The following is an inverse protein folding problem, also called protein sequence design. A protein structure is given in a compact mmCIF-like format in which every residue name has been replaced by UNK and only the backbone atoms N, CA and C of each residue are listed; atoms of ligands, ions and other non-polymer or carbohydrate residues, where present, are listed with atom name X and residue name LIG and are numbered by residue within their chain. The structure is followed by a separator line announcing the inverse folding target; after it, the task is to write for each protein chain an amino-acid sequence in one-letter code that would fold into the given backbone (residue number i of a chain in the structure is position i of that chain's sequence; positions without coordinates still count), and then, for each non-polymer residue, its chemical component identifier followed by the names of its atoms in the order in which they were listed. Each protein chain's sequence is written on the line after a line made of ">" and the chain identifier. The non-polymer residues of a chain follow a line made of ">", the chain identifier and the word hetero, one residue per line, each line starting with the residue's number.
data_IF_088779596742
#
_entry.id   IF_088779596742
#
_cell.length_a   1.000
_cell.length_b   1.000
_cell.length_c   1.000
_cell.angle_alpha   90.00
_cell.angle_beta   90.00
_cell.angle_gamma   90.00
#
_symmetry.space_group_name_H-M   'P 1'
#
loop_
_entity.id
_entity.type
_entity.pdbx_description
1 polymer ?
#
# COMPACT_ATOMS: atom_id res chain seq x y z
N UNK A 1 -12.86 -1.21 -24.60
CA UNK A 1 -12.83 -0.02 -24.28
C UNK A 1 -13.98 0.66 -23.96
N UNK A 2 -14.85 0.97 -22.87
CA UNK A 2 -15.61 1.81 -22.20
C UNK A 2 -15.50 3.32 -22.65
N UNK A 3 -16.60 3.72 -23.15
CA UNK A 3 -16.56 5.21 -23.34
C UNK A 3 -16.14 6.61 -21.93
N UNK A 4 -15.36 6.79 -21.77
CA UNK A 4 -14.80 7.85 -21.05
C UNK A 4 -13.46 7.44 -20.15
N UNK A 5 -13.01 6.55 -20.43
CA UNK A 5 -11.46 5.92 -19.99
C UNK A 5 -10.44 7.02 -20.05
N UNK A 6 -10.05 7.62 -18.78
CA UNK A 6 -8.59 8.66 -19.05
C UNK A 6 -7.58 8.05 -19.01
N UNK A 7 -6.87 7.43 -19.83
CA UNK A 7 -5.61 7.19 -19.33
C UNK A 7 -4.61 8.77 -18.51
N UNK A 8 -3.57 7.85 -17.44
CA UNK A 8 -3.02 9.19 -17.21
C UNK A 8 -1.60 8.59 -16.88
N UNK A 9 -0.42 8.86 -17.09
CA UNK A 9 0.84 8.84 -17.18
C UNK A 9 1.34 9.42 -15.73
N UNK A 10 1.73 8.54 -15.24
CA UNK A 10 2.68 8.89 -13.37
C UNK A 10 4.01 8.58 -13.71
N UNK A 11 4.78 9.20 -13.03
CA UNK A 11 6.18 8.79 -12.90
C UNK A 11 6.24 8.50 -10.85
N UNK A 12 6.64 7.01 -10.89
CA UNK A 12 6.92 6.71 -9.48
C UNK A 12 8.30 7.16 -8.58
N UNK A 13 7.71 7.83 -7.73
CA UNK A 13 9.20 8.50 -7.02
C UNK A 13 10.15 7.47 -6.53
N UNK A 14 12.06 7.67 -6.81
CA UNK A 14 12.99 6.90 -5.92
C UNK A 14 13.57 7.23 -5.15
N UNK A 15 13.21 8.36 -4.80
CA UNK A 15 13.60 9.30 -3.40
C UNK A 15 12.41 10.11 -2.64
N UNK A 16 12.59 10.51 -1.41
CA UNK A 16 12.24 11.65 -1.22
C UNK A 16 10.80 11.08 0.03
N UNK A 17 10.82 10.10 0.18
CA UNK A 17 9.96 9.60 0.91
C UNK A 17 9.59 9.74 2.70
N UNK A 18 8.92 10.57 2.99
CA UNK A 18 9.01 11.52 3.99
C UNK A 18 8.80 10.28 5.06
N UNK A 19 8.44 9.17 5.66
CA UNK A 19 8.18 8.30 6.36
C UNK A 19 9.18 7.38 5.72
N UNK A 20 10.24 6.66 6.58
CA UNK A 20 10.95 5.18 6.28
C UNK A 20 10.56 4.70 7.39
N UNK A 21 10.52 3.40 7.85
CA UNK A 21 10.44 2.51 9.19
C UNK A 21 9.97 1.31 8.41
N UNK A 22 10.80 0.38 9.62
CA UNK A 22 10.69 -0.88 9.69
C UNK A 22 9.35 -1.52 10.53
N UNK A 23 8.36 -2.37 9.97
CA UNK A 23 7.59 -3.33 10.74
C UNK A 23 7.71 -4.66 11.07
N UNK A 24 6.92 -5.26 11.52
CA UNK A 24 7.11 -6.48 12.09
C UNK A 24 5.19 -7.10 12.19
N UNK A 25 4.66 -5.73 12.61
CA UNK A 25 2.96 -5.86 12.76
C UNK A 25 2.33 -4.84 11.80
N UNK A 26 0.91 -5.74 11.33
CA UNK A 26 -0.01 -5.11 10.55
C UNK A 26 -0.97 -5.27 10.91
N UNK A 27 -1.99 -4.19 10.61
CA UNK A 27 -4.06 -4.65 10.90
C UNK A 27 -4.02 -4.48 9.29
N UNK A 28 -5.12 -4.96 8.97
CA UNK A 28 -6.22 -4.06 7.66
C UNK A 28 -7.73 -4.14 8.16
N UNK A 29 -8.09 -2.64 8.56
CA UNK A 29 -9.28 -2.32 8.70
C UNK A 29 -10.24 -1.72 7.52
N UNK A 30 -10.69 -2.75 7.39
CA UNK A 30 -12.05 -2.30 5.66
C UNK A 30 -13.21 -1.55 6.36
N UNK A 31 -13.24 -0.52 5.74
CA UNK A 31 -14.09 0.48 6.11
C UNK A 31 -15.08 1.06 4.62
N UNK A 32 -16.01 1.12 4.34
CA UNK A 32 -16.76 1.32 3.31
C UNK A 32 -16.04 0.57 2.12
N UNK A 33 -15.03 -0.69 2.46
CA UNK A 33 -14.65 -0.97 0.88
C UNK A 33 -13.18 -0.40 0.57
N UNK A 34 -12.68 0.76 1.46
CA UNK A 34 -11.19 1.17 1.81
C UNK A 34 -10.89 0.32 2.63
N UNK A 35 -9.20 -0.27 2.55
CA UNK A 35 -8.61 -0.77 2.94
C UNK A 35 -7.67 0.32 4.00
N UNK A 36 -7.72 0.39 5.35
CA UNK A 36 -7.32 1.08 6.02
C UNK A 36 -5.87 0.31 6.71
N UNK A 37 -4.57 0.55 6.45
CA UNK A 37 -3.71 -0.23 6.64
C UNK A 37 -2.70 0.56 7.78
N UNK A 38 -2.45 -0.58 8.97
CA UNK A 38 -1.88 0.00 10.13
C UNK A 38 -0.58 -0.76 9.97
N UNK A 39 0.62 -0.05 10.58
CA UNK A 39 2.09 -0.86 10.18
C UNK A 39 2.67 -0.84 11.63
N UNK A 40 2.93 -1.37 12.68
CA UNK A 40 4.30 -1.27 13.56
C UNK A 40 5.04 -1.78 13.57
N UNK A 41 6.37 -1.22 14.10
CA UNK A 41 7.32 -1.95 15.00
C UNK A 41 7.20 -2.23 16.52
N UNK A 42 7.13 -3.34 16.40
CA UNK A 42 6.61 -3.92 18.05
C UNK A 42 7.97 -4.97 18.18
N UNK A 43 8.74 -3.95 19.56
CA UNK A 43 9.79 -5.03 20.68
C UNK A 43 9.55 -6.30 20.95
N UNK A 44 10.87 -7.14 21.57
CA UNK A 44 10.23 -8.70 21.57
C UNK A 44 9.50 -8.88 23.51
N UNK A 45 9.19 -7.84 23.30
CA UNK A 45 8.49 -7.71 25.06
C UNK A 45 6.68 -7.34 24.68
N UNK A 46 6.91 -6.78 23.49
CA UNK A 46 5.76 -6.29 22.94
C UNK A 46 5.19 -5.15 22.75
N UNK A 47 6.24 -3.77 23.23
CA UNK A 47 6.31 -2.42 22.98
C UNK A 47 5.99 -2.22 21.90
N UNK A 48 5.52 -0.69 21.53
CA UNK A 48 4.70 -0.42 20.25
C UNK A 48 6.18 0.78 20.54
N UNK A 49 6.99 0.90 19.18
CA UNK A 49 8.60 1.10 18.90
C UNK A 49 8.21 2.46 18.04
N UNK A 50 7.70 1.82 16.94
CA UNK A 50 6.63 2.99 16.15
C UNK A 50 5.56 2.57 15.06
N UNK A 51 5.10 3.36 15.00
CA UNK A 51 3.82 2.93 13.92
C UNK A 51 3.46 4.03 13.05
N UNK A 52 2.54 3.23 11.67
CA UNK A 52 2.38 4.17 10.70
C UNK A 52 0.95 3.63 10.21
N UNK A 53 -0.22 4.48 9.45
CA UNK A 53 -1.05 4.01 8.90
C UNK A 53 -1.47 4.58 7.69
N UNK A 54 -2.08 4.37 6.50
CA UNK A 54 -2.69 4.89 5.68
C UNK A 54 -4.02 3.97 5.25
N UNK A 55 -4.64 4.96 4.47
CA UNK A 55 -5.43 4.72 3.62
C UNK A 55 -5.33 4.32 1.91
N UNK A 56 -5.59 2.87 1.83
CA UNK A 56 -5.69 2.69 0.18
C UNK A 56 -7.16 2.93 -0.30
N UNK A 57 -7.54 3.34 -0.99
CA UNK A 57 -9.41 3.54 -1.54
C UNK A 57 -9.54 2.07 -2.89
N UNK A 58 -10.24 1.84 -2.45
CA UNK A 58 -11.41 0.81 -3.18
C UNK A 58 -10.74 1.18 -4.87
N UNK A 59 -10.61 2.06 -5.24
CA UNK A 59 -10.36 2.18 -6.71
C UNK A 59 -8.59 1.99 -6.62
N UNK A 60 -8.11 2.26 -5.75
CA UNK A 60 -6.08 1.83 -5.65
C UNK A 60 -6.38 0.56 -5.85
N UNK A 61 -6.97 -0.05 -5.05
CA UNK A 61 -7.03 -1.48 -4.48
C UNK A 61 -7.24 -2.29 -5.70
N UNK A 62 -8.60 -1.84 -6.52
CA UNK A 62 -8.88 -2.82 -7.06
C UNK A 62 -7.47 -2.44 -9.15
N UNK A 63 -7.29 -1.34 -9.19
CA UNK A 63 -6.29 -0.99 -9.88
C UNK A 63 -4.77 -1.70 -9.81
N UNK A 64 -4.46 -2.09 -8.57
CA UNK A 64 -3.65 -2.41 -8.24
C UNK A 64 -3.48 -4.47 -7.88
N UNK A 65 -4.69 -4.82 -8.02
CA UNK A 65 -4.75 -5.90 -7.76
C UNK A 65 -4.12 -7.34 -8.45
N UNK A 66 -4.34 -7.08 -9.79
CA UNK A 66 -3.90 -7.93 -10.79
C UNK A 66 -2.13 -8.01 -10.86
N UNK A 67 -1.63 -6.77 -10.57
CA UNK A 67 0.04 -6.71 -10.32
C UNK A 67 0.65 -7.09 -9.12
N UNK A 68 -0.40 -6.15 -7.62
CA UNK A 68 -0.04 -7.27 -6.87
C UNK A 68 -0.23 -8.90 -6.55
N UNK A 69 -1.24 -9.55 -7.11
CA UNK A 69 -1.57 -10.86 -7.34
C UNK A 69 -0.37 -11.62 -8.24
N UNK A 70 -0.28 -11.12 -8.82
CA UNK A 70 1.03 -11.59 -9.77
C UNK A 70 2.35 -11.39 -9.03
N UNK A 71 2.79 -10.62 -7.83
CA UNK A 71 3.75 -10.33 -7.60
C UNK A 71 3.73 -10.97 -6.29
N UNK A 72 2.75 -11.77 -5.47
CA UNK A 72 2.33 -12.71 -4.54
C UNK A 72 2.63 -14.20 -5.04
N UNK A 73 2.19 -14.16 -6.02
CA UNK A 73 2.46 -15.51 -6.81
C UNK A 73 4.07 -15.61 -7.25
N UNK A 74 4.47 -14.83 -7.88
CA UNK A 74 6.08 -14.96 -7.97
C UNK A 74 7.08 -15.02 -6.17
N UNK A 75 6.27 -14.32 -5.26
CA UNK A 75 7.09 -14.58 -4.10
C UNK A 75 6.35 -15.50 -3.47
N UNK A 76 5.71 -16.27 -3.50
CA UNK A 76 4.82 -17.45 -3.05
C UNK A 76 3.60 -17.22 -1.70
N UNK A 77 3.15 -17.63 -1.42
CA UNK A 77 2.11 -17.26 -0.11
C UNK A 77 2.43 -17.77 1.22
N UNK A 78 1.64 -17.03 1.78
CA UNK A 78 2.47 -16.91 3.62
C UNK A 78 2.63 -18.30 4.49
N UNK A 79 3.77 -18.72 4.58
CA UNK A 79 3.93 -20.24 5.11
C UNK A 79 3.13 -20.05 6.51
N UNK A 80 2.77 -18.89 7.39
CA UNK A 80 2.21 -18.94 8.33
C UNK A 80 1.58 -17.78 8.48
N UNK A 81 -0.04 -17.81 8.97
CA UNK A 81 -1.22 -16.55 9.25
C UNK A 81 -0.70 -16.30 10.46
N UNK A 82 -0.33 -15.06 10.55
CA UNK A 82 0.03 -13.90 11.57
C UNK A 82 -1.37 -14.02 12.45
N UNK A 83 -1.00 -14.23 13.68
CA UNK A 83 -1.79 -13.76 14.83
C UNK A 83 -2.12 -12.48 14.44
N UNK A 84 -3.69 -12.23 14.43
CA UNK A 84 -4.27 -10.77 14.39
C UNK A 84 -4.01 -9.64 15.33
N UNK A 85 -3.44 -8.99 15.29
CA UNK A 85 -2.63 -7.98 15.62
C UNK A 85 -3.69 -6.68 15.61
N UNK A 86 -4.53 -6.46 16.74
CA UNK A 86 -4.85 -4.93 16.80
C UNK A 86 -4.30 -3.38 16.97
N UNK A 87 -4.74 -2.68 16.31
CA UNK A 87 -3.95 -1.73 16.27
C UNK A 87 -3.78 -0.86 17.30
N UNK A 88 -3.61 -0.04 18.03
CA UNK A 88 -3.66 1.17 19.00
C UNK A 88 -4.15 2.25 18.04
N UNK A 89 -5.30 2.82 19.02
CA UNK A 89 -5.90 3.88 18.23
C UNK A 89 -4.52 4.69 17.67
N UNK A 90 -4.99 5.03 16.23
CA UNK A 90 -4.21 6.31 15.45
C UNK A 90 -4.95 7.41 15.42
N UNK A 91 -4.09 8.70 15.36
CA UNK A 91 -4.78 10.67 15.06
C UNK A 91 -4.63 10.37 13.80
N UNK A 92 -4.07 10.80 13.02
CA UNK A 92 -3.88 11.27 11.97
C UNK A 92 -3.63 9.66 11.15
N UNK A 93 -3.94 9.80 10.00
CA UNK A 93 -3.42 8.85 8.59
C UNK A 93 -3.68 9.44 7.51
N UNK A 94 -2.44 9.14 6.88
CA UNK A 94 -2.12 9.30 5.28
C UNK A 94 -2.61 8.74 4.42
N UNK A 95 -2.93 9.03 3.08
CA UNK A 95 -3.67 8.50 2.12
C UNK A 95 -2.69 8.24 1.32
N UNK A 96 -2.81 6.93 0.50
CA UNK A 96 -1.93 6.40 -0.64
C UNK A 96 -3.03 6.15 -1.89
N UNK A 97 -2.69 6.51 -3.12
CA UNK A 97 -3.06 5.64 -4.33
C UNK A 97 -2.87 5.31 -4.81
N UNK A 98 -1.10 4.93 -4.88
CA UNK A 98 -0.37 4.24 -5.46
C UNK A 98 0.49 3.23 -4.30
N UNK A 99 0.69 2.30 -4.81
CA UNK A 99 1.09 0.96 -3.84
C UNK A 99 2.46 0.02 -5.04
N UNK A 100 3.38 0.21 -4.67
CA UNK A 100 4.64 -0.83 -5.17
C UNK A 100 5.16 -1.59 -4.33
N UNK A 101 5.20 -3.15 -4.63
CA UNK A 101 6.16 -3.42 -3.23
C UNK A 101 7.23 -4.27 -4.29
N UNK A 102 8.13 -4.55 -3.49
CA UNK A 102 9.73 -5.26 -4.07
C UNK A 102 10.25 -5.79 -3.14
N UNK A 103 11.25 -6.76 -3.05
CA UNK A 103 12.44 -7.41 -2.36
C UNK A 103 13.52 -7.85 -2.75
N UNK A 104 14.68 -7.33 -2.01
CA UNK A 104 15.72 -7.82 -2.13
C UNK A 104 16.61 -8.37 -1.12
N UNK A 105 16.90 -7.65 -0.27
CA UNK A 105 17.83 -8.26 1.03
C UNK A 105 16.85 -8.20 1.89
N UNK A 106 16.02 -7.14 1.92
CA UNK A 106 14.93 -6.68 2.96
C UNK A 106 13.32 -6.57 1.75
N UNK A 107 12.27 -6.58 1.94
CA UNK A 107 10.96 -6.76 1.62
C UNK A 107 10.46 -5.21 1.65
N UNK A 108 10.08 -4.55 0.73
CA UNK A 108 9.85 -2.57 0.86
C UNK A 108 8.01 -2.53 0.08
N UNK A 109 7.50 -1.89 0.98
CA UNK A 109 6.24 -1.43 0.50
C UNK A 109 6.78 0.16 0.47
N UNK A 110 6.23 0.69 -0.82
CA UNK A 110 6.24 1.84 -1.28
C UNK A 110 4.78 2.99 -1.40
N UNK A 111 4.57 3.85 -1.35
CA UNK A 111 3.33 4.47 -0.93
C UNK A 111 3.74 5.88 -1.43
N UNK A 112 2.33 5.82 -2.25
CA UNK A 112 2.78 7.37 -3.14
C UNK A 112 1.38 7.74 -3.47
N UNK A 113 1.26 9.12 -3.56
CA UNK A 113 0.02 9.73 -3.69
C UNK A 113 -0.17 10.74 -4.87
N UNK A 114 -1.07 10.99 -5.79
CA UNK A 114 -1.10 11.95 -6.60
C UNK A 114 -2.44 12.66 -6.33
N UNK A 115 -3.07 14.06 -7.07
CA UNK A 115 -4.24 14.12 -7.20
C UNK A 115 -5.02 14.30 -8.17
N UNK A 116 -5.71 13.44 -8.79
CA UNK A 116 -6.76 12.68 -9.42
C UNK A 116 -7.28 13.62 -10.25
N UNK A 117 -7.90 14.60 -9.73
CA UNK A 117 -8.54 16.02 -10.58
C UNK A 117 -7.49 16.43 -11.63
N UNK A 118 -6.33 17.28 -10.95
CA UNK A 118 -5.30 18.02 -11.96
C UNK A 118 -4.63 17.13 -12.58
N UNK A 119 -4.71 15.63 -12.25
CA UNK A 119 -4.23 14.79 -13.20
C UNK A 119 -4.89 14.59 -14.45
N UNK A 120 -6.46 14.23 -14.24
CA UNK A 120 -7.12 13.90 -15.36
C UNK A 120 -7.30 15.42 -16.17
N UNK A 121 -7.15 16.49 -15.80
CA UNK A 121 -7.06 17.84 -16.88
C UNK A 121 -5.47 17.82 -17.23
N UNK A 122 -4.97 17.84 -16.64
CA UNK A 122 -3.52 17.61 -17.81
C UNK A 122 -3.23 16.60 -18.56
N UNK A 123 -3.67 15.65 -18.24
CA UNK A 123 -4.00 14.68 -19.10
C UNK A 123 -4.43 14.88 -20.40
N UNK A 124 -5.59 15.34 -20.44
CA UNK A 124 -5.89 16.05 -21.27
C UNK A 124 -5.55 16.88 -22.58
N UNK A 125 -4.75 17.78 -21.64
CA UNK A 125 -4.01 19.18 -22.18
C UNK A 125 -3.14 19.00 -22.54
N UNK A 126 -1.76 18.40 -21.94
CA UNK A 126 -0.64 17.93 -22.47
C UNK A 126 0.12 16.93 -22.56
N UNK A 127 -0.83 15.81 -22.41
CA UNK A 127 -0.26 14.35 -21.92
C UNK A 127 0.57 14.14 -21.45
N UNK A 128 1.33 15.18 -20.45
CA UNK A 128 2.77 14.81 -19.83
C UNK A 128 2.30 14.21 -18.70
N UNK A 129 3.67 13.55 -18.16
CA UNK A 129 3.54 12.73 -16.92
C UNK A 129 3.94 13.26 -15.70
N UNK A 130 2.89 12.72 -14.50
CA UNK A 130 2.53 13.48 -13.15
C UNK A 130 3.67 12.92 -12.20
N UNK A 131 4.60 13.54 -11.53
CA UNK A 131 5.07 13.46 -10.82
C UNK A 131 4.18 13.07 -9.31
N UNK A 132 4.15 11.93 -8.91
CA UNK A 132 3.43 11.16 -7.67
C UNK A 132 4.24 11.99 -6.75
N UNK A 133 3.53 12.40 -5.12
CA UNK A 133 4.10 12.65 -3.78
C UNK A 133 4.63 11.31 -3.27
N UNK A 134 5.99 11.21 -2.96
CA UNK A 134 6.81 10.20 -1.89
C UNK A 134 5.88 10.18 -0.61
N UNK A 135 5.16 9.21 0.27
CA UNK A 135 4.30 9.36 0.76
C UNK A 135 5.14 8.46 2.06
N UNK A 136 5.72 6.96 1.82
CA UNK A 136 6.28 6.60 2.80
C UNK A 136 6.83 4.85 2.27
N UNK A 137 8.27 5.08 2.59
CA UNK A 137 9.10 3.24 2.77
C UNK A 137 8.81 3.17 3.71
N UNK A 138 7.97 1.55 3.70
CA UNK A 138 8.36 0.74 4.63
C UNK A 138 8.71 -0.58 4.64
N UNK A 139 9.66 -1.02 5.29
CA UNK A 139 10.21 -2.33 5.65
C UNK A 139 9.63 -3.49 6.10
N UNK A 140 10.01 -4.60 5.82
CA UNK A 140 9.71 -5.72 6.67
C UNK A 140 10.65 -7.05 6.15
N UNK A 141 10.35 -7.74 6.68
CA UNK A 141 10.60 -9.42 6.26
C UNK A 141 9.64 -9.68 5.09
N UNK A 142 10.18 -10.76 4.53
CA UNK A 142 9.42 -11.57 3.13
C UNK A 142 8.44 -11.85 3.89
N UNK A 143 8.10 -12.66 4.94
CA UNK A 143 7.00 -13.00 5.58
C UNK A 143 5.87 -12.26 5.79
N UNK A 144 5.96 -11.20 6.37
CA UNK A 144 5.31 -10.39 6.99
C UNK A 144 5.06 -9.75 5.51
N UNK A 145 5.55 -9.13 4.74
CA UNK A 145 4.64 -8.83 3.32
C UNK A 145 4.07 -9.76 2.67
N UNK A 146 4.15 -11.20 2.38
CA UNK A 146 3.39 -12.07 2.19
C UNK A 146 2.15 -12.33 2.83
N UNK A 147 1.95 -12.00 4.15
CA UNK A 147 1.21 -12.20 5.23
C UNK A 147 0.25 -11.05 4.82
N UNK A 148 0.41 -9.97 4.97
CA UNK A 148 0.29 -8.30 4.34
C UNK A 148 -0.74 -8.48 3.10
N UNK A 149 0.22 -8.54 2.31
CA UNK A 149 -0.06 -8.81 0.53
C UNK A 149 -1.75 -9.97 0.41
N UNK A 150 -1.58 -11.22 0.99
CA UNK A 150 -2.32 -12.17 1.05
C UNK A 150 -3.55 -11.21 1.81
N UNK A 151 -3.75 -10.95 3.17
CA UNK A 151 -4.72 -10.14 3.19
C UNK A 151 -5.52 -9.14 2.85
N UNK A 152 -4.66 -8.38 2.15
CA UNK A 152 -5.06 -7.43 1.54
C UNK A 152 -5.55 -7.26 -0.10
N UNK A 153 -5.21 -8.74 -0.21
CA UNK A 153 -6.53 -9.71 -1.26
C UNK A 153 -7.50 -10.30 -1.08
N UNK A 154 -7.70 -10.63 0.06
CA UNK A 154 -8.44 -11.70 0.25
C UNK A 154 -10.09 -11.22 -0.11
N UNK A 155 -10.29 -9.78 0.72
CA UNK A 155 -11.56 -9.37 0.59
C UNK A 155 -12.54 -8.68 -0.60
N UNK A 156 -12.28 -9.86 -1.46
CA UNK A 156 -13.14 -10.07 -2.47
C UNK A 156 -13.51 -10.92 -2.92
N UNK A 157 -13.36 -12.03 -2.12
CA UNK A 157 -13.75 -13.43 -2.16
C UNK A 157 -15.55 -13.55 -1.46
N UNK A 158 -15.57 -12.27 -0.54
CA UNK A 158 -17.19 -12.31 0.07
C UNK A 158 -18.05 -11.49 -0.64
N UNK A 159 -18.53 -11.50 -1.90
CA UNK A 159 -19.35 -10.91 -2.79
C UNK A 159 -20.05 -12.04 -3.36
#
# INVERSE_FOLDING_TARGET
>A
MTKGEVKIRVSVPTTGYRRRMFFNRFAIQWICGHALAHFALVDAVGNLRDSYACVLSRQTLNESRERLGKYLARIGTPENPEADWVPPAQGQTDMANFILMGYGEEAEILLAAFAVGPAIQRSKEKNEEIAMEPVACLRCDLETQRQFLAALLEQEAET
#
